data_IF_646004290583
#
_entry.id   IF_646004290583
#
_cell.length_a   1.000
_cell.length_b   1.000
_cell.length_c   1.000
_cell.angle_alpha   90.00
_cell.angle_beta   90.00
_cell.angle_gamma   90.00
#
_symmetry.space_group_name_H-M   'P 1'
#
loop_
_entity.id
_entity.type
_entity.pdbx_description
1 polymer ?
#
# COMPACT_ATOMS: atom_id res chain seq x y z
N UNK A 1 -10.85 -2.14 14.66
CA UNK A 1 -11.00 -1.70 12.60
C UNK A 1 -9.37 -1.46 12.24
N UNK A 2 -9.31 -2.24 11.18
CA UNK A 2 -8.23 -2.82 9.78
C UNK A 2 -8.15 -1.58 8.90
N UNK A 3 -7.02 -0.74 9.19
CA UNK A 3 -6.53 0.48 8.23
C UNK A 3 -5.74 0.10 7.17
N UNK A 4 -5.64 0.22 6.04
CA UNK A 4 -4.81 0.31 5.23
C UNK A 4 -4.63 1.75 4.36
N UNK A 5 -3.26 2.39 4.41
CA UNK A 5 -3.04 3.58 4.11
C UNK A 5 -1.70 3.50 3.16
N UNK A 6 -1.26 4.17 2.40
CA UNK A 6 -0.08 4.41 1.41
C UNK A 6 0.32 5.90 2.11
N UNK A 7 1.19 6.20 2.40
CA UNK A 7 2.09 7.09 2.49
C UNK A 7 2.43 8.34 1.88
N UNK A 8 1.87 9.47 2.04
CA UNK A 8 2.41 10.44 1.15
C UNK A 8 0.92 10.73 0.30
N UNK A 9 0.27 10.59 1.01
CA UNK A 9 -1.42 11.20 -0.08
C UNK A 9 -1.90 10.19 -0.82
N UNK A 10 -1.42 8.53 -0.87
CA UNK A 10 -2.44 7.84 -0.95
C UNK A 10 -3.53 7.82 -0.86
N UNK A 11 -4.62 7.01 -1.39
CA UNK A 11 -5.94 6.12 -0.72
C UNK A 11 -5.73 5.74 0.39
N UNK A 12 -6.00 6.29 1.56
CA UNK A 12 -6.98 5.46 2.58
C UNK A 12 -8.09 4.25 2.49
N UNK A 13 -7.04 3.16 2.40
CA UNK A 13 -8.44 2.05 2.18
C UNK A 13 -8.57 1.29 3.43
N UNK A 14 -9.85 2.20 4.33
CA UNK A 14 -10.77 2.16 5.10
C UNK A 14 -11.01 0.45 5.09
N UNK A 15 -10.40 -0.47 5.65
CA UNK A 15 -11.33 -1.77 5.72
C UNK A 15 -12.44 -1.47 6.25
N UNK A 16 -13.49 -2.41 5.87
CA UNK A 16 -15.13 -2.41 6.27
C UNK A 16 -14.98 -3.48 7.32
N UNK A 17 -14.07 -4.24 8.03
CA UNK A 17 -14.15 -5.35 8.85
C UNK A 17 -13.84 -4.75 9.93
N UNK A 18 -14.95 -3.67 10.76
CA UNK A 18 -14.99 -3.39 11.68
C UNK A 18 -14.93 -3.60 13.49
N UNK A 19 -14.98 -5.35 13.18
CA UNK A 19 -14.71 -6.07 14.05
C UNK A 19 -14.77 -7.29 14.16
N UNK A 20 -13.54 -7.74 14.30
CA UNK A 20 -13.31 -9.19 14.59
C UNK A 20 -12.97 -9.61 15.90
N UNK A 21 -14.28 -10.37 16.03
CA UNK A 21 -14.45 -11.20 17.52
C UNK A 21 -12.89 -12.07 17.62
N UNK A 22 -12.24 -11.84 18.75
CA UNK A 22 -11.48 -12.96 18.65
C UNK A 22 -10.41 -12.86 18.29
N UNK A 23 -10.16 -11.59 17.11
CA UNK A 23 -8.43 -11.26 16.84
C UNK A 23 -8.64 -11.92 15.33
N UNK A 24 -8.16 -11.06 14.31
CA UNK A 24 -7.49 -11.38 13.53
C UNK A 24 -5.93 -11.68 13.96
N UNK A 25 -5.57 -12.71 13.19
CA UNK A 25 -4.40 -13.33 13.77
C UNK A 25 -3.17 -11.83 13.07
N UNK A 26 -2.41 -11.05 13.43
CA UNK A 26 -2.36 -10.05 13.50
C UNK A 26 -0.45 -10.08 12.51
N UNK A 27 -0.39 -11.23 12.85
CA UNK A 27 1.11 -11.71 12.59
C UNK A 27 0.47 -12.14 10.87
N UNK A 28 -0.05 -12.51 10.34
CA UNK A 28 -0.36 -12.40 9.10
C UNK A 28 -0.13 -11.41 8.14
N UNK A 29 0.17 -9.91 9.30
CA UNK A 29 -0.52 -8.57 7.96
C UNK A 29 1.37 -8.78 7.41
N UNK A 30 2.11 -9.38 7.78
CA UNK A 30 4.01 -8.93 7.61
C UNK A 30 3.15 -9.81 5.70
N UNK A 31 2.94 -10.87 5.95
CA UNK A 31 2.93 -11.64 4.82
C UNK A 31 2.68 -10.76 3.67
N UNK A 32 1.04 -9.70 4.22
CA UNK A 32 0.28 -8.78 3.51
C UNK A 32 0.95 -7.62 2.75
N UNK A 33 1.93 -7.21 4.12
CA UNK A 33 2.77 -6.20 3.79
C UNK A 33 3.83 -6.41 2.84
N UNK A 34 4.47 -7.82 2.71
CA UNK A 34 5.39 -8.01 2.02
C UNK A 34 4.93 -7.78 0.26
N UNK A 35 3.45 -9.03 0.57
CA UNK A 35 2.84 -8.80 -1.09
C UNK A 35 3.14 -7.42 -1.72
N UNK A 36 2.42 -6.55 -1.06
CA UNK A 36 1.72 -5.07 -1.26
C UNK A 36 3.58 -4.78 -1.59
N UNK A 37 4.56 -5.00 -1.14
CA UNK A 37 5.95 -4.36 -1.71
C UNK A 37 6.20 -5.18 -2.92
N UNK A 38 6.35 -6.99 -3.04
CA UNK A 38 6.14 -7.13 -4.28
C UNK A 38 5.55 -6.67 -5.44
N UNK A 39 4.18 -6.46 -5.59
CA UNK A 39 3.07 -5.94 -6.19
C UNK A 39 3.46 -4.50 -6.74
N UNK A 40 3.88 -3.48 -5.48
CA UNK A 40 4.15 -1.92 -6.29
C UNK A 40 5.68 -2.06 -6.75
N UNK A 41 6.52 -3.01 -6.51
CA UNK A 41 7.95 -2.88 -7.44
C UNK A 41 7.69 -3.59 -8.80
N UNK A 42 7.08 -4.53 -8.47
CA UNK A 42 6.50 -5.00 -10.11
C UNK A 42 5.98 -4.26 -10.99
N UNK A 43 4.84 -3.51 -10.22
CA UNK A 43 4.09 -2.31 -11.31
C UNK A 43 5.13 -0.95 -11.72
N UNK A 44 5.88 -0.22 -10.71
CA UNK A 44 5.79 0.40 -10.71
C UNK A 44 7.17 0.85 -12.16
N UNK A 45 6.44 2.03 -12.91
CA UNK A 45 7.33 2.07 -13.94
C UNK A 45 8.33 2.69 -14.16
N UNK A 46 9.47 1.73 -14.98
CA UNK A 46 10.55 1.10 -15.07
C UNK A 46 11.00 2.35 -15.87
N UNK A 47 11.93 3.66 -15.37
CA UNK A 47 12.95 4.64 -15.70
C UNK A 47 13.95 4.31 -15.25
N UNK A 48 14.14 3.95 -14.10
CA UNK A 48 15.78 3.76 -13.27
C UNK A 48 15.97 2.67 -12.26
N UNK A 49 14.91 1.90 -12.36
CA UNK A 49 14.77 0.91 -11.28
C UNK A 49 14.54 1.45 -9.95
N UNK A 50 15.61 1.98 -9.65
CA UNK A 50 15.14 2.40 -7.77
C UNK A 50 14.36 2.85 -7.43
N UNK A 51 13.08 3.48 -7.66
CA UNK A 51 12.08 3.42 -7.66
C UNK A 51 11.30 2.12 -6.68
N UNK A 52 11.38 0.93 -7.86
CA UNK A 52 10.51 -0.19 -7.86
C UNK A 52 11.69 -0.72 -6.87
N UNK A 53 12.58 -0.24 -6.49
CA UNK A 53 13.91 -0.87 -5.56
C UNK A 53 13.47 -0.23 -4.17
N UNK A 54 12.65 1.04 -3.98
CA UNK A 54 12.96 1.46 -2.79
C UNK A 54 11.64 1.32 -1.86
N UNK A 55 10.67 0.33 -2.46
CA UNK A 55 8.89 0.12 -1.40
C UNK A 55 9.57 -0.72 -0.50
N UNK A 56 9.10 -0.26 0.65
CA UNK A 56 8.79 -0.98 2.00
C UNK A 56 7.34 -0.96 2.61
N UNK A 57 7.25 -1.40 3.89
CA UNK A 57 6.15 -1.13 4.78
C UNK A 57 6.34 -1.15 6.06
N UNK A 58 5.51 -0.70 6.64
CA UNK A 58 5.25 -0.41 8.53
C UNK A 58 3.73 -0.49 8.54
N UNK A 59 4.02 -2.06 9.79
CA UNK A 59 2.91 -2.37 10.16
C UNK A 59 2.50 -1.43 11.95
N UNK A 60 1.71 -1.13 11.96
CA UNK A 60 0.89 -0.01 13.29
C UNK A 60 0.17 -0.81 14.02
N UNK A 61 0.03 -1.36 15.19
CA UNK A 61 -0.96 -1.92 16.16
C UNK A 61 -1.48 -1.36 17.01
N UNK A 62 -2.68 -1.06 16.89
CA UNK A 62 -3.81 -0.26 18.36
C UNK A 62 -4.38 -1.46 18.57
N UNK A 63 -5.32 -1.38 20.15
CA UNK A 63 -6.10 -2.28 20.85
C UNK A 63 -6.87 -3.23 19.75
N UNK A 64 -7.95 -2.14 18.56
CA UNK A 64 -8.70 -2.51 18.03
C UNK A 64 -8.64 -2.38 16.68
N UNK A 65 -7.23 -2.52 16.01
CA UNK A 65 -7.03 -1.74 14.68
C UNK A 65 -5.68 -2.34 14.40
N UNK A 66 -5.26 -2.23 13.25
CA UNK A 66 -4.25 -2.36 12.74
C UNK A 66 -3.69 -1.55 11.44
N UNK A 67 -2.74 -0.94 10.73
CA UNK A 67 -2.49 -0.39 9.88
C UNK A 67 -1.00 -0.89 9.06
N UNK A 68 -1.07 -1.20 7.67
CA UNK A 68 -0.27 -1.16 6.82
C UNK A 68 0.05 0.13 6.17
N UNK A 69 0.99 0.65 6.17
CA UNK A 69 1.69 1.70 5.26
C UNK A 69 2.48 1.54 4.34
N UNK A 70 2.68 1.25 3.06
CA UNK A 70 3.64 1.35 2.45
C UNK A 70 4.27 2.52 1.36
N UNK A 71 5.79 2.44 1.61
CA UNK A 71 6.60 3.89 1.77
C UNK A 71 7.75 3.50 0.51
N UNK A 72 7.92 4.63 -0.07
CA UNK A 72 8.88 4.82 -0.99
C UNK A 72 10.04 5.48 0.16
N UNK A 73 10.66 5.33 -0.30
CA UNK A 73 12.39 6.17 0.19
C UNK A 73 13.02 6.68 -1.10
N UNK A 74 12.90 6.40 -2.40
CA UNK A 74 13.28 7.08 -3.30
C UNK A 74 13.00 8.63 -3.41
N UNK A 75 13.16 9.59 -2.66
CA UNK A 75 12.91 11.06 -3.01
C UNK A 75 13.73 11.47 -3.09
N UNK A 76 13.59 12.48 -4.11
CA UNK A 76 14.96 13.14 -4.73
C UNK A 76 14.80 14.62 -4.59
N UNK A 77 15.71 15.50 -4.52
CA UNK A 77 15.02 17.25 -3.88
C UNK A 77 13.97 17.19 -2.85
N UNK A 78 13.66 16.65 -2.36
CA UNK A 78 12.26 16.39 -1.48
C UNK A 78 10.76 15.97 -2.01
N UNK A 79 11.41 15.55 -2.66
CA UNK A 79 9.95 14.57 -4.29
C UNK A 79 10.41 13.51 -4.29
N UNK A 80 8.41 13.09 -3.51
CA UNK A 80 9.06 11.43 -4.05
C UNK A 80 8.56 10.97 -5.14
N UNK A 81 9.50 9.83 -5.86
CA UNK A 81 9.49 9.44 -7.18
C UNK A 81 8.40 9.04 -7.34
N UNK A 82 8.15 7.98 -6.30
CA UNK A 82 6.66 7.18 -6.21
C UNK A 82 5.50 8.02 -6.90
N UNK A 83 5.50 8.87 -5.93
CA UNK A 83 3.82 9.99 -6.02
C UNK A 83 4.09 10.56 -7.44
N UNK A 84 5.07 10.94 -8.01
CA UNK A 84 5.08 11.78 -9.20
C UNK A 84 4.93 10.62 -10.57
N UNK A 85 5.06 9.86 -10.46
CA UNK A 85 4.67 8.60 -11.22
C UNK A 85 3.59 8.35 -11.59
N UNK A 86 3.07 8.23 -10.19
CA UNK A 86 1.50 7.99 -10.50
C UNK A 86 0.54 9.23 -10.47
N UNK A 87 1.19 10.54 -10.27
CA UNK A 87 0.22 11.41 -10.18
C UNK A 87 0.61 12.07 -11.36
N UNK A 88 1.33 12.02 -12.17
CA UNK A 88 2.06 13.15 -13.30
C UNK A 88 2.75 14.10 -12.24
N UNK A 89 3.70 14.71 -13.03
CA UNK A 89 4.51 16.41 -12.55
C UNK A 89 4.36 17.15 -13.58
N UNK A 90 4.93 18.42 -13.21
CA UNK A 90 5.64 19.47 -14.08
C UNK A 90 7.32 19.19 -14.10
N UNK A 91 7.79 19.31 -14.78
CA UNK A 91 9.41 19.51 -15.39
C UNK A 91 9.76 20.62 -14.85
N UNK A 92 10.89 21.37 -15.05
CA UNK A 92 11.53 22.48 -14.75
C UNK A 92 11.13 23.45 -15.91
N UNK A 93 11.06 23.10 -17.04
CA UNK A 93 11.13 23.79 -18.13
C UNK A 93 9.15 23.77 -18.48
N UNK A 94 8.34 23.27 -17.31
CA UNK A 94 7.12 23.62 -17.39
C UNK A 94 6.57 22.47 -18.78
N UNK A 95 6.74 21.48 -18.38
CA UNK A 95 6.14 20.87 -19.34
C UNK A 95 5.63 19.88 -18.06
N UNK A 96 4.47 19.13 -19.09
CA UNK A 96 3.60 18.10 -17.81
C UNK A 96 4.09 17.01 -18.28
N UNK A 97 4.38 15.79 -17.51
CA UNK A 97 4.71 14.47 -17.88
C UNK A 97 3.33 13.62 -16.96
N UNK A 98 2.76 12.94 -17.95
CA UNK A 98 1.47 12.31 -17.25
C UNK A 98 1.87 10.88 -15.83
N UNK A 99 0.56 11.11 -15.07
CA UNK A 99 1.11 10.07 -13.90
C UNK A 99 0.66 8.65 -14.86
N UNK A 100 1.06 7.53 -14.44
CA UNK A 100 0.53 6.19 -14.73
C UNK A 100 0.22 5.80 -13.00
N UNK A 101 -1.63 5.63 -13.39
CA UNK A 101 -2.12 5.26 -12.29
C UNK A 101 -1.65 3.61 -11.96
N UNK A 102 -0.83 3.13 -10.93
CA UNK A 102 0.12 1.62 -11.12
C UNK A 102 -0.37 1.55 -9.59
N UNK A 103 -0.42 2.16 -8.38
CA UNK A 103 -0.01 2.11 -7.19
C UNK A 103 -1.81 1.25 -6.93
N UNK A 104 -2.59 1.68 -7.21
CA UNK A 104 -3.92 1.19 -6.48
C UNK A 104 -4.06 0.05 -7.29
N UNK A 105 -4.07 -0.08 -8.33
CA UNK A 105 -4.27 -1.61 -9.17
C UNK A 105 -3.11 -2.53 -8.92
N UNK A 106 -2.10 -2.48 -8.30
CA UNK A 106 -0.65 -3.41 -7.81
C UNK A 106 -1.10 -3.55 -6.58
N UNK A 107 -2.18 -2.65 -5.79
CA UNK A 107 -2.41 -3.31 -4.36
C UNK A 107 -3.46 -3.86 -4.22
N UNK A 108 -4.66 -3.71 -5.25
CA UNK A 108 -6.07 -3.94 -5.19
C UNK A 108 -5.67 -5.59 -4.97
N UNK A 109 -5.51 -6.34 -5.68
CA UNK A 109 -5.23 -7.75 -4.97
C UNK A 109 -4.67 -8.42 -4.22
N UNK A 110 -3.83 -7.83 -3.23
CA UNK A 110 -3.50 -7.87 -2.02
C UNK A 110 -4.62 -7.04 -1.18
N UNK A 111 -5.28 -6.18 -1.27
CA UNK A 111 -6.27 -6.22 -0.31
C UNK A 111 -7.71 -7.41 -0.29
N UNK A 112 -7.66 -7.46 -1.51
CA UNK A 112 -9.20 -8.37 -1.78
C UNK A 112 -8.30 -9.76 -1.22
N UNK A 113 -7.33 -10.32 -1.09
CA UNK A 113 -6.53 -11.28 -0.86
C UNK A 113 -7.46 -11.80 0.58
N UNK A 114 -6.30 -9.58 1.36
CA UNK A 114 -6.91 -9.65 3.10
C UNK A 114 -8.11 -10.01 3.27
N UNK A 115 -8.65 -9.23 2.70
CA UNK A 115 -9.91 -8.86 3.47
C UNK A 115 -10.98 -10.50 3.06
N UNK A 116 -10.74 -11.23 1.98
CA UNK A 116 -11.15 -12.76 2.21
C UNK A 116 -11.02 -13.60 3.18
N UNK A 117 -9.46 -13.67 3.47
CA UNK A 117 -8.95 -14.10 4.69
C UNK A 117 -9.33 -13.71 5.91
N UNK A 118 -9.18 -12.81 6.17
CA UNK A 118 -10.01 -11.92 7.31
C UNK A 118 -11.54 -12.16 7.46
N UNK A 119 -12.22 -12.09 6.81
CA UNK A 119 -13.97 -12.52 6.20
C UNK A 119 -14.33 -14.00 6.66
N UNK A 120 -13.05 -14.72 6.04
CA UNK A 120 -12.85 -16.28 6.23
C UNK A 120 -12.64 -16.64 7.86
N UNK A 121 -11.93 -15.98 8.74
CA UNK A 121 -11.55 -16.23 10.11
C UNK A 121 -12.97 -16.13 10.96
N UNK A 122 -13.54 -14.88 10.26
CA UNK A 122 -14.65 -13.95 10.96
C UNK A 122 -15.74 -14.99 11.23
N UNK A 123 -16.16 -15.99 9.90
CA UNK A 123 -16.55 -17.04 9.81
C UNK A 123 -16.22 -18.35 10.72
N UNK A 124 -15.37 -18.16 10.31
CA UNK A 124 -14.70 -19.80 11.96
C UNK A 124 -15.20 -19.97 13.39
N UNK A 125 -14.88 -18.65 13.52
CA UNK A 125 -15.50 -18.12 15.35
C UNK A 125 -16.60 -18.59 15.24
N UNK A 126 -18.05 -18.45 14.47
CA UNK A 126 -19.24 -18.72 14.72
C UNK A 126 -19.25 -20.21 14.70
#
# INVERSE_FOLDING_TARGET
MIKFEQKGDFHKLNNWLEKIKGGFNLSKLDKYGQQGVEALSMNTPVSTGKTAESWGYEIERGKDWCRITWTNSNVVEGANIALLLQYGHATRSGTWVEGIDYIEPALRPVFEQLANEAWKEVREID
#
